data_IF_922964708680
#
_entry.id   IF_922964708680
#
_cell.length_a   1.000
_cell.length_b   1.000
_cell.length_c   1.000
_cell.angle_alpha   90.00
_cell.angle_beta   90.00
_cell.angle_gamma   90.00
#
_symmetry.space_group_name_H-M   'P 1'
#
loop_
_entity.id
_entity.type
_entity.pdbx_description
1 polymer ?
#
# COMPACT_ATOMS: atom_id res chain seq x y z
N UNK A 1 14.32 27.84 -13.77
CA UNK A 1 15.42 26.07 -12.98
C UNK A 1 14.76 26.33 -11.41
N UNK A 2 13.66 25.04 -11.24
CA UNK A 2 13.37 24.98 -10.38
C UNK A 2 13.89 23.55 -9.48
N UNK A 3 14.50 23.58 -8.78
CA UNK A 3 15.33 21.95 -8.45
C UNK A 3 14.21 21.11 -7.93
N UNK A 4 14.21 19.94 -8.54
CA UNK A 4 13.20 18.75 -8.92
C UNK A 4 14.15 18.42 -7.15
N UNK A 5 13.78 18.71 -6.23
CA UNK A 5 13.75 18.44 -4.97
C UNK A 5 13.33 17.06 -5.01
N UNK A 6 13.91 15.64 -5.70
CA UNK A 6 13.53 14.52 -5.35
C UNK A 6 13.83 14.27 -4.28
N UNK A 7 11.87 14.53 -3.56
CA UNK A 7 12.38 14.17 -2.42
C UNK A 7 13.20 12.84 -2.15
N UNK A 8 13.69 12.52 -0.84
CA UNK A 8 14.10 11.24 -0.29
C UNK A 8 12.77 10.35 0.15
N UNK A 9 11.64 10.26 -0.57
CA UNK A 9 10.69 9.41 -0.51
C UNK A 9 10.92 8.19 -0.05
N UNK A 10 12.10 7.64 -0.01
CA UNK A 10 12.63 6.33 0.36
C UNK A 10 12.88 6.41 1.84
N UNK A 11 13.39 7.59 2.86
CA UNK A 11 13.91 7.98 4.06
C UNK A 11 12.64 8.48 4.77
N UNK A 12 11.69 9.18 4.16
CA UNK A 12 10.92 9.85 4.93
C UNK A 12 10.21 9.39 5.98
N UNK A 13 10.16 10.31 7.26
CA UNK A 13 9.77 10.14 8.32
C UNK A 13 8.20 9.89 8.51
N UNK A 14 7.59 9.46 9.68
CA UNK A 14 6.67 9.74 10.39
C UNK A 14 5.61 10.94 10.37
N UNK A 15 6.57 11.62 11.37
CA UNK A 15 5.88 13.57 11.59
C UNK A 15 6.05 14.11 10.06
N UNK A 16 6.83 13.49 9.27
CA UNK A 16 6.46 14.73 7.34
C UNK A 16 5.31 13.43 6.78
N UNK A 17 5.40 12.20 6.79
CA UNK A 17 4.21 11.94 6.59
C UNK A 17 3.01 12.24 6.92
N UNK A 18 2.79 12.54 8.39
CA UNK A 18 1.55 12.24 8.89
C UNK A 18 1.16 14.47 8.86
N UNK A 19 2.25 15.27 7.83
CA UNK A 19 2.33 15.86 7.80
C UNK A 19 1.52 16.06 6.48
N UNK A 20 1.99 15.55 5.71
CA UNK A 20 1.61 15.13 4.37
C UNK A 20 0.39 15.03 4.16
N UNK A 21 -0.24 13.70 5.32
CA UNK A 21 -1.69 12.71 5.51
C UNK A 21 -2.70 14.24 6.18
N UNK A 22 -2.55 15.08 6.74
CA UNK A 22 -2.98 15.83 7.43
C UNK A 22 -3.43 16.73 6.29
N UNK A 23 -2.12 17.44 5.35
CA UNK A 23 -2.36 18.39 4.38
C UNK A 23 -3.42 17.63 3.38
N UNK A 24 -3.03 16.22 2.64
CA UNK A 24 -4.23 15.56 1.80
C UNK A 24 -5.54 15.78 2.43
N UNK A 25 -5.96 15.05 3.77
CA UNK A 25 -7.22 15.52 3.75
C UNK A 25 -8.19 16.75 3.99
N UNK A 26 -6.83 17.61 4.23
CA UNK A 26 -7.74 19.19 4.48
C UNK A 26 -7.97 19.47 2.49
N UNK A 27 -7.24 19.39 1.65
CA UNK A 27 -7.56 19.42 0.31
C UNK A 27 -8.54 18.41 -0.03
N UNK A 28 -8.65 17.28 0.16
CA UNK A 28 -8.90 16.07 -0.84
C UNK A 28 -9.42 15.55 0.62
N UNK A 29 -10.56 15.59 1.40
CA UNK A 29 -11.03 14.44 2.12
C UNK A 29 -11.37 13.26 1.39
N UNK A 30 -10.97 12.08 2.42
CA UNK A 30 -11.00 10.94 2.20
C UNK A 30 -10.06 10.34 1.52
N UNK A 31 -9.26 10.82 0.97
CA UNK A 31 -7.35 10.47 0.49
C UNK A 31 -6.21 10.07 1.46
N UNK A 32 -6.48 10.22 2.81
CA UNK A 32 -5.58 10.14 3.63
C UNK A 32 -5.78 8.56 4.39
N UNK A 33 -7.46 8.50 3.72
CA UNK A 33 -7.89 6.95 4.26
C UNK A 33 -7.25 5.85 3.77
N UNK A 34 -6.66 5.71 2.21
CA UNK A 34 -5.97 5.09 1.24
C UNK A 34 -4.26 4.56 2.05
N UNK A 35 -3.86 5.54 2.82
CA UNK A 35 -2.68 5.32 3.85
C UNK A 35 -2.93 4.59 5.25
N UNK A 36 -2.29 4.09 5.38
CA UNK A 36 -2.56 3.11 6.46
C UNK A 36 -2.37 3.21 8.01
N UNK A 37 -2.22 4.15 8.35
CA UNK A 37 -2.26 4.72 9.59
C UNK A 37 -0.83 4.99 10.44
N UNK A 38 -0.17 4.37 11.27
CA UNK A 38 1.05 4.64 11.62
C UNK A 38 2.09 3.91 10.50
N UNK A 39 3.15 4.29 10.15
CA UNK A 39 4.23 3.89 9.43
C UNK A 39 4.43 2.42 10.28
N UNK A 40 4.48 1.69 9.91
CA UNK A 40 5.23 0.18 10.50
C UNK A 40 6.82 0.02 10.08
N UNK A 41 7.53 -0.36 10.46
CA UNK A 41 9.08 -0.67 10.29
C UNK A 41 9.64 0.01 10.36
N UNK A 42 10.88 -0.09 9.51
CA UNK A 42 12.37 1.46 9.61
C UNK A 42 11.94 2.05 7.98
N UNK A 43 12.60 2.89 7.58
CA UNK A 43 12.41 3.70 6.22
C UNK A 43 13.49 2.41 5.86
N UNK A 44 13.25 2.44 4.48
CA UNK A 44 13.95 1.41 3.45
C UNK A 44 14.86 1.85 2.23
N UNK A 45 15.91 2.16 2.62
CA UNK A 45 16.92 2.99 1.03
C UNK A 45 17.21 2.08 -0.18
N UNK A 46 18.02 0.73 0.72
CA UNK A 46 17.70 -0.50 -0.57
C UNK A 46 16.53 -1.47 -0.68
N UNK A 47 15.46 -0.81 -0.96
CA UNK A 47 14.11 -1.37 -1.55
C UNK A 47 14.18 -2.21 -2.68
N UNK A 48 13.80 -3.12 -2.78
CA UNK A 48 13.99 -4.01 -4.24
C UNK A 48 13.02 -2.75 -5.06
N UNK A 49 13.20 -2.98 -6.57
CA UNK A 49 12.62 -1.89 -7.43
C UNK A 49 12.06 -3.20 -8.19
N UNK A 50 10.68 -3.69 -7.21
CA UNK A 50 9.45 -4.58 -7.77
C UNK A 50 8.00 -3.75 -6.94
N UNK A 51 7.01 -3.99 -7.60
CA UNK A 51 5.79 -3.75 -7.04
C UNK A 51 5.33 -4.58 -6.26
N UNK A 52 4.64 -4.27 -4.46
CA UNK A 52 4.09 -5.22 -4.07
C UNK A 52 3.18 -6.48 -3.81
N UNK A 53 2.45 -6.05 -5.53
CA UNK A 53 1.64 -7.58 -5.52
C UNK A 53 2.59 -8.47 -6.13
N UNK A 54 4.12 -8.00 -6.65
CA UNK A 54 5.04 -9.45 -7.27
C UNK A 54 5.62 -9.80 -6.02
N UNK A 55 5.79 -9.48 -4.89
CA UNK A 55 6.53 -9.84 -3.62
C UNK A 55 6.49 -11.08 -3.67
N UNK A 56 5.83 -11.70 -3.31
CA UNK A 56 5.09 -13.33 -3.05
C UNK A 56 6.68 -14.00 -4.50
N UNK A 57 6.10 -13.58 -5.20
CA UNK A 57 7.16 -14.13 -6.90
C UNK A 57 8.60 -13.13 -6.35
N UNK A 58 8.96 -12.70 -6.35
CA UNK A 58 10.31 -11.95 -5.90
C UNK A 58 11.10 -12.88 -4.84
N UNK A 59 10.46 -12.82 -3.86
CA UNK A 59 10.80 -14.18 -3.06
C UNK A 59 11.23 -15.65 -3.37
N UNK A 60 10.15 -15.78 -4.12
CA UNK A 60 10.78 -17.59 -4.53
C UNK A 60 11.54 -17.32 -5.57
N UNK A 61 11.57 -16.35 -6.43
CA UNK A 61 12.85 -16.03 -7.46
C UNK A 61 14.10 -15.80 -6.61
N UNK A 62 14.28 -14.71 -5.41
CA UNK A 62 15.28 -15.04 -4.67
C UNK A 62 15.44 -15.31 -3.58
N UNK A 63 16.05 -16.74 -3.33
CA UNK A 63 15.90 -17.42 -1.65
C UNK A 63 16.90 -16.76 -0.92
N UNK A 64 17.68 -15.52 -1.02
CA UNK A 64 18.14 -15.00 0.04
C UNK A 64 17.48 -13.62 0.62
N UNK A 65 16.02 -13.55 -0.21
CA UNK A 65 15.42 -12.69 0.34
C UNK A 65 13.75 -12.87 1.05
N UNK A 66 13.43 -13.18 2.34
CA UNK A 66 12.33 -13.43 3.01
C UNK A 66 11.50 -12.56 2.62
N UNK A 67 10.03 -13.18 2.34
CA UNK A 67 8.96 -12.42 2.19
C UNK A 67 8.57 -11.79 3.63
N UNK A 68 8.49 -11.99 4.74
CA UNK A 68 8.78 -11.11 6.11
C UNK A 68 9.86 -10.13 6.04
N UNK A 69 10.72 -10.11 5.24
CA UNK A 69 11.60 -8.71 5.12
C UNK A 69 11.01 -7.85 4.16
N UNK A 70 10.25 -8.11 3.03
CA UNK A 70 9.58 -7.64 2.26
C UNK A 70 8.27 -6.90 2.90
N UNK A 71 7.72 -7.14 3.69
CA UNK A 71 6.49 -6.40 4.96
C UNK A 71 6.37 -5.29 5.24
N UNK A 72 7.84 -5.24 5.73
CA UNK A 72 8.59 -3.79 6.43
C UNK A 72 9.00 -2.78 5.34
N UNK A 73 8.99 -3.17 3.59
CA UNK A 73 9.76 -2.41 3.03
C UNK A 73 8.50 -1.15 2.57
N UNK A 74 8.97 -0.23 2.97
CA UNK A 74 8.19 1.01 2.83
C UNK A 74 8.18 1.33 1.35
N UNK A 75 7.25 1.78 0.50
CA UNK A 75 6.80 2.46 -0.81
C UNK A 75 6.02 3.88 -1.19
N UNK A 76 6.12 4.43 -2.27
CA UNK A 76 5.20 5.45 -1.98
C UNK A 76 4.40 5.42 -2.90
N UNK A 77 2.57 5.79 -2.42
CA UNK A 77 1.63 5.70 -3.21
C UNK A 77 1.67 6.88 -4.07
N UNK A 78 1.29 7.44 -4.95
CA UNK A 78 1.33 8.55 -5.96
C UNK A 78 -0.50 8.32 -6.11
N UNK A 79 -1.07 9.39 -5.97
CA UNK A 79 -2.60 9.78 -6.16
C UNK A 79 -2.86 9.87 -7.93
N UNK A 80 -4.18 9.83 -7.86
CA UNK A 80 -4.57 9.61 -9.03
C UNK A 80 -4.35 11.38 -9.24
N UNK A 81 -3.97 12.20 -10.99
CA UNK A 81 -3.51 13.02 -10.89
C UNK A 81 -2.18 13.73 -10.49
N UNK A 82 -1.58 12.50 -9.92
CA UNK A 82 -0.01 12.83 -10.06
C UNK A 82 0.98 13.94 -9.35
N UNK A 83 0.01 14.75 -8.02
CA UNK A 83 0.35 15.76 -7.72
C UNK A 83 0.52 15.64 -6.22
N UNK A 84 0.02 14.56 -5.83
CA UNK A 84 -0.20 14.07 -4.07
C UNK A 84 0.51 12.82 -3.98
N UNK A 85 1.31 12.43 -3.01
CA UNK A 85 1.64 11.16 -2.93
C UNK A 85 1.61 10.89 -1.27
N UNK A 86 1.75 9.80 -1.36
CA UNK A 86 1.95 9.10 0.61
C UNK A 86 3.07 8.01 0.48
N UNK A 87 3.40 7.50 2.29
CA UNK A 87 4.16 6.13 1.91
C UNK A 87 2.88 5.24 2.50
N UNK A 88 3.09 4.14 2.24
CA UNK A 88 2.44 2.66 3.07
C UNK A 88 3.60 1.61 3.07
N UNK A 89 2.94 0.91 3.63
CA UNK A 89 3.78 -0.89 3.60
C UNK A 89 2.89 -1.92 4.00
N UNK A 90 3.69 -2.91 3.48
CA UNK A 90 2.50 -3.98 3.75
C UNK A 90 2.30 -4.20 5.59
N UNK A 91 2.99 -3.80 6.25
CA UNK A 91 3.15 -3.95 7.26
C UNK A 91 2.06 -3.50 7.98
N UNK A 92 1.76 -2.15 7.62
CA UNK A 92 0.47 -1.46 7.91
C UNK A 92 -0.60 -1.82 8.26
N UNK A 93 -1.20 -2.62 7.31
CA UNK A 93 -2.43 -3.67 6.61
C UNK A 93 -2.36 -4.26 8.31
N UNK A 94 -1.31 -4.80 8.85
CA UNK A 94 -1.59 -6.04 9.18
C UNK A 94 -1.46 -5.65 11.20
N UNK A 95 -1.41 -4.11 11.19
CA UNK A 95 -1.62 -3.84 12.49
C UNK A 95 -2.92 -4.00 13.35
N UNK A 96 -3.06 -4.81 14.41
CA UNK A 96 -3.84 -4.57 15.28
C UNK A 96 -4.58 -3.94 16.41
N UNK A 97 -3.87 -2.77 16.07
CA UNK A 97 -4.09 -1.24 16.98
C UNK A 97 -5.02 -0.42 16.20
N UNK A 98 -5.24 0.47 17.32
CA UNK A 98 -6.08 1.04 18.13
C UNK A 98 -6.91 -0.24 18.11
N UNK A 99 -7.26 -0.95 16.91
CA UNK A 99 -8.98 -1.71 16.80
C UNK A 99 -8.26 -2.74 15.43
N UNK A 100 -8.84 -4.07 16.20
CA UNK A 100 -8.06 -5.29 14.91
C UNK A 100 -9.27 -5.61 14.55
N UNK A 101 -8.88 -5.72 12.97
CA UNK A 101 -10.01 -5.89 11.59
C UNK A 101 -11.04 -7.03 12.40
N UNK A 102 -11.86 -7.11 12.03
CA UNK A 102 -13.06 -7.83 12.23
C UNK A 102 -12.53 -9.46 11.92
N UNK A 103 -11.99 -9.58 10.36
CA UNK A 103 -11.47 -10.63 9.81
C UNK A 103 -9.61 -10.32 10.19
N UNK A 104 -9.05 -11.77 10.31
CA UNK A 104 -7.69 -11.81 9.99
C UNK A 104 -6.91 -11.61 8.83
N UNK A 105 -6.58 -10.07 8.79
CA UNK A 105 -5.74 -9.73 7.56
C UNK A 105 -4.26 -10.16 7.88
N UNK A 106 -4.13 -11.23 6.59
CA UNK A 106 -2.63 -12.28 6.87
C UNK A 106 -1.90 -11.25 5.61
N UNK A 107 -0.93 -11.55 5.45
CA UNK A 107 0.69 -10.76 4.29
C UNK A 107 -0.37 -11.32 2.77
N UNK A 108 -0.70 -12.12 2.98
CA UNK A 108 -1.21 -13.35 1.70
C UNK A 108 -2.72 -12.34 1.01
N UNK A 109 -3.53 -11.75 2.03
CA UNK A 109 -4.75 -11.07 2.08
C UNK A 109 -4.14 -9.71 1.61
N UNK A 110 -3.17 -9.06 2.13
CA UNK A 110 -2.87 -7.43 1.68
C UNK A 110 -2.10 -7.75 0.08
N UNK A 111 -1.38 -8.46 -0.43
CA UNK A 111 -0.80 -8.95 -1.44
C UNK A 111 -1.90 -9.17 -2.40
N UNK A 112 -2.84 -10.04 -1.96
CA UNK A 112 -4.47 -10.71 -2.89
C UNK A 112 -4.91 -9.10 -3.15
N UNK A 113 -4.87 -8.06 -2.33
CA UNK A 113 -5.59 -6.62 -2.00
C UNK A 113 -4.80 -5.68 -3.36
N UNK A 114 -3.30 -5.68 -3.46
CA UNK A 114 -3.21 -4.88 -4.17
C UNK A 114 -2.84 -5.52 -5.83
N UNK A 115 -2.63 -7.18 -5.44
CA UNK A 115 -2.88 -7.86 -7.20
C UNK A 115 -4.36 -7.52 -8.09
N UNK A 116 -5.26 -7.34 -6.54
CA UNK A 116 -6.34 -7.07 -7.48
C UNK A 116 -6.88 -5.37 -7.98
N UNK A 117 -6.12 -4.69 -6.95
CA UNK A 117 -6.18 -3.26 -7.44
C UNK A 117 -5.35 -3.34 -8.87
N UNK A 118 -4.09 -3.91 -9.27
CA UNK A 118 -3.79 -3.71 -10.17
C UNK A 118 -4.14 -4.42 -11.69
N UNK A 119 -4.92 -5.59 -11.43
CA UNK A 119 -5.54 -6.43 -12.30
C UNK A 119 -6.80 -6.01 -12.72
N UNK A 120 -7.05 -4.80 -11.76
CA UNK A 120 -8.68 -3.59 -12.01
C UNK A 120 -7.99 -2.51 -13.21
N UNK A 121 -7.14 -2.58 -13.33
CA UNK A 121 -6.07 -1.34 -13.48
C UNK A 121 -6.49 -0.04 -12.95
N UNK A 122 -6.55 -0.23 -11.52
CA UNK A 122 -6.69 0.87 -10.48
C UNK A 122 -5.16 1.37 -9.82
N UNK A 123 -4.43 0.46 -9.94
CA UNK A 123 -2.77 0.72 -10.02
C UNK A 123 -1.82 0.46 -10.49
N UNK A 124 -0.82 1.23 -10.92
CA UNK A 124 0.56 0.63 -11.99
C UNK A 124 1.42 0.49 -11.19
N UNK A 125 2.82 0.22 -11.70
CA UNK A 125 4.12 0.54 -11.33
C UNK A 125 4.61 1.23 -12.03
N UNK A 126 5.43 2.60 -11.39
CA UNK A 126 5.89 4.01 -11.79
C UNK A 126 7.43 3.29 -11.83
N UNK A 127 8.12 2.94 -12.57
CA UNK A 127 9.74 2.36 -12.68
C UNK A 127 10.43 3.54 -12.19
N UNK A 128 10.01 4.85 -12.71
CA UNK A 128 10.85 5.80 -12.55
C UNK A 128 10.71 5.85 -11.25
N UNK A 129 10.11 6.21 -10.41
CA UNK A 129 10.01 7.01 -8.97
C UNK A 129 9.78 5.32 -7.87
N UNK A 130 9.69 4.43 -8.99
CA UNK A 130 9.88 2.89 -7.86
C UNK A 130 8.45 3.30 -6.56
N UNK A 131 7.38 3.66 -7.36
CA UNK A 131 6.16 3.81 -6.66
C UNK A 131 5.48 3.69 -7.32
N UNK A 132 3.74 2.93 -6.52
CA UNK A 132 2.45 2.78 -7.11
C UNK A 132 1.80 4.25 -7.41
N UNK A 133 1.55 3.91 -8.42
CA UNK A 133 0.70 5.07 -9.19
C UNK A 133 -1.05 4.79 -9.25
N UNK A 134 -1.74 5.60 -8.65
CA UNK A 134 -3.48 5.13 -8.69
C UNK A 134 -3.49 5.76 -10.25
N UNK A 135 -3.55 5.02 -11.28
CA UNK A 135 -3.99 5.39 -12.57
C UNK A 135 -5.68 5.75 -12.48
N UNK A 136 -6.68 5.41 -11.50
CA UNK A 136 -7.79 5.90 -11.52
C UNK A 136 -8.24 6.58 -10.14
N UNK A 137 -9.92 7.57 -10.37
CA UNK A 137 -10.25 8.13 -9.65
C UNK A 137 -10.21 7.24 -8.11
N UNK A 138 -9.97 7.75 -6.93
CA UNK A 138 -10.82 6.98 -5.50
C UNK A 138 -11.57 6.41 -5.43
N UNK A 139 -13.03 6.19 -6.11
CA UNK A 139 -14.19 5.48 -5.96
C UNK A 139 -13.96 4.56 -6.66
N UNK A 140 -12.95 4.15 -7.74
CA UNK A 140 -12.55 3.02 -8.11
C UNK A 140 -11.71 1.77 -7.56
N UNK A 141 -10.79 2.55 -6.23
CA UNK A 141 -10.09 2.27 -5.07
C UNK A 141 -11.10 1.51 -4.41
N UNK A 142 -12.16 1.80 -4.01
CA UNK A 142 -12.83 2.21 -2.54
C UNK A 142 -13.91 0.69 -3.46
N UNK A 143 -14.25 0.55 -4.68
CA UNK A 143 -15.09 0.03 -5.74
C UNK A 143 -14.33 -1.40 -4.95
N UNK A 144 -12.80 -1.66 -5.45
CA UNK A 144 -12.09 -2.86 -5.47
C UNK A 144 -11.81 -3.39 -4.09
N UNK A 145 -11.64 -2.15 -3.24
CA UNK A 145 -11.24 -2.98 -1.78
C UNK A 145 -12.48 -3.17 -0.76
N UNK A 146 -13.67 -2.85 -1.22
CA UNK A 146 -14.99 -3.27 -1.00
C UNK A 146 -15.11 -4.36 -1.01
N UNK A 147 -14.94 -5.20 -2.69
CA UNK A 147 -15.19 -6.52 -3.39
C UNK A 147 -13.98 -6.99 -2.55
N UNK A 148 -13.03 -6.84 -2.34
CA UNK A 148 -11.59 -7.65 -1.72
C UNK A 148 -12.04 -7.97 -0.52
N UNK A 149 -12.96 -7.16 0.29
CA UNK A 149 -13.16 -6.82 1.69
C UNK A 149 -14.20 -8.12 2.14
N UNK A 150 -15.28 -8.06 0.54
CA UNK A 150 -16.54 -8.99 0.94
C UNK A 150 -16.05 -10.79 0.54
N UNK A 151 -15.01 -10.72 -0.36
CA UNK A 151 -14.15 -12.33 -0.64
C UNK A 151 -13.12 -12.78 0.08
N UNK A 152 -12.90 -11.83 0.90
CA UNK A 152 -12.01 -12.59 2.52
C UNK A 152 -12.70 -12.72 3.49
N UNK A 153 -13.89 -11.48 3.92
CA UNK A 153 -15.24 -12.46 4.53
C UNK A 153 -15.25 -13.88 4.41
N UNK A 154 -15.81 -14.15 3.33
CA UNK A 154 -16.37 -15.02 2.78
C UNK A 154 -15.30 -16.34 2.47
N UNK A 155 -14.22 -15.88 2.42
CA UNK A 155 -13.49 -17.18 2.56
C UNK A 155 -12.77 -17.70 3.87
N UNK A 156 -13.21 -16.64 5.02
CA UNK A 156 -13.09 -17.31 6.03
C UNK A 156 -14.26 -17.72 6.98
N UNK A 157 -15.16 -17.74 7.00
CA UNK A 157 -16.66 -18.37 6.68
C UNK A 157 -16.71 -19.91 6.46
N UNK A 158 -16.36 -20.67 7.58
CA UNK A 158 -16.61 -22.01 8.11
C UNK A 158 -17.76 -22.61 6.45
N UNK A 159 -17.05 -23.96 5.95
CA UNK A 159 -17.77 -24.43 5.13
C UNK A 159 -18.89 -24.75 5.39
N UNK A 160 -19.98 -24.18 5.23
CA UNK A 160 -21.08 -24.84 5.63
C UNK A 160 -22.44 -23.70 5.81
N UNK A 161 -21.51 -22.30 5.20
CA UNK A 161 -22.97 -20.74 5.46
C UNK A 161 -22.66 -20.00 4.34
N UNK A 162 -22.50 -20.96 3.25
CA UNK A 162 -22.48 -20.58 2.30
C UNK A 162 -23.64 -20.14 1.27
#
# INVERSE_FOLDING_TARGET
MGEDAVMDIEGMPEEERLAVLASLEALHPGLSKTASGTLAGPATRDRPDVPIWDYEQYSQERPEVELDDLVAVRFPVIFYGGEDFTIDSAAEHLRTDPVAPPVPVTLASVLDMWKQLHTAGVVAWDHDQRAVEHVRPQQAYEAVVARWGRDLQLKELPPGVR
#
